data_IF_000536476934
#
_entry.id   IF_000536476934
#
_cell.length_a   1.000
_cell.length_b   1.000
_cell.length_c   1.000
_cell.angle_alpha   90.00
_cell.angle_beta   90.00
_cell.angle_gamma   90.00
#
_symmetry.space_group_name_H-M   'P 1'
#
loop_
_entity.id
_entity.type
_entity.pdbx_description
1 polymer ?
#
# COMPACT_ATOMS: atom_id res chain seq x y z
N UNK A 1 0.17 18.90 19.95
CA UNK A 1 1.88 18.03 19.00
C UNK A 1 2.61 17.19 20.07
N UNK A 2 1.95 15.78 19.87
CA UNK A 2 2.61 15.03 20.65
C UNK A 2 4.29 15.53 20.47
N UNK A 3 5.48 15.16 21.51
CA UNK A 3 6.29 14.70 21.36
C UNK A 3 6.76 13.90 20.46
N UNK A 4 6.99 14.14 18.89
CA UNK A 4 7.17 12.43 18.24
C UNK A 4 8.76 12.80 17.89
N UNK A 5 9.38 11.71 18.71
CA UNK A 5 11.22 10.58 18.92
C UNK A 5 10.95 11.32 17.06
N UNK A 6 12.35 11.73 16.96
CA UNK A 6 13.17 11.14 15.79
C UNK A 6 12.80 9.80 15.03
N UNK A 7 13.14 9.59 14.04
CA UNK A 7 12.76 8.51 13.02
C UNK A 7 11.60 7.59 13.76
N UNK A 8 10.57 8.49 13.23
CA UNK A 8 8.94 7.18 13.92
C UNK A 8 9.16 6.35 13.05
N UNK A 9 8.92 4.78 14.02
CA UNK A 9 9.09 3.79 13.25
C UNK A 9 7.44 3.31 13.18
N UNK A 10 6.76 2.93 11.64
CA UNK A 10 5.62 2.55 11.60
C UNK A 10 5.80 1.28 10.18
N UNK A 11 4.43 0.84 10.29
CA UNK A 11 4.50 -0.13 8.95
C UNK A 11 3.76 0.29 8.05
N UNK A 12 3.64 -0.27 6.52
CA UNK A 12 3.09 0.16 5.83
C UNK A 12 1.35 0.00 5.75
N UNK A 13 1.27 -1.41 6.37
CA UNK A 13 -0.33 -1.28 6.47
C UNK A 13 -0.43 -3.08 6.91
N UNK A 14 -0.63 -3.86 5.97
CA UNK A 14 -0.67 -5.58 6.14
C UNK A 14 -0.02 -5.98 6.76
N UNK A 15 -0.43 -6.68 7.91
CA UNK A 15 0.17 -8.20 8.34
C UNK A 15 0.16 -9.72 7.99
N UNK A 16 0.28 -10.68 8.32
CA UNK A 16 0.39 -11.82 7.68
C UNK A 16 -1.22 -12.05 8.76
N UNK A 17 -1.57 -12.76 7.78
CA UNK A 17 -3.16 -13.28 8.30
C UNK A 17 -2.56 -14.45 9.27
N UNK A 18 -3.24 -15.03 10.53
CA UNK A 18 -3.34 -16.00 10.78
C UNK A 18 -4.15 -17.31 10.30
N UNK A 19 -3.54 -18.34 10.11
CA UNK A 19 -4.10 -19.37 8.74
C UNK A 19 -5.65 -19.86 9.14
N UNK A 20 -6.11 -19.30 10.94
CA UNK A 20 -7.50 -19.78 10.76
C UNK A 20 -8.48 -18.36 10.77
N UNK A 21 -8.03 -17.15 10.46
CA UNK A 21 -8.48 -15.89 9.62
C UNK A 21 -8.54 -16.39 8.18
N UNK A 22 -7.35 -16.67 7.38
CA UNK A 22 -7.64 -17.63 6.08
C UNK A 22 -8.51 -18.43 6.09
N UNK A 23 -8.72 -19.54 6.55
CA UNK A 23 -10.04 -20.20 6.51
C UNK A 23 -11.44 -19.62 6.78
N UNK A 24 -11.71 -18.85 7.70
CA UNK A 24 -12.65 -18.06 8.02
C UNK A 24 -13.02 -16.83 6.82
N UNK A 25 -11.76 -16.55 6.00
CA UNK A 25 -12.16 -15.61 5.37
C UNK A 25 -12.84 -16.46 3.95
N UNK A 26 -11.84 -17.26 3.81
CA UNK A 26 -12.68 -18.42 2.43
C UNK A 26 -13.90 -18.94 2.62
N UNK A 27 -14.38 -19.15 3.92
CA UNK A 27 -15.95 -19.48 4.32
C UNK A 27 -17.03 -18.42 4.28
N UNK A 28 -16.55 -17.25 4.15
CA UNK A 28 -17.10 -15.67 4.26
C UNK A 28 -17.57 -15.45 2.75
N UNK A 29 -16.37 -15.91 2.17
CA UNK A 29 -16.37 -15.59 0.56
C UNK A 29 -17.13 -16.86 -0.49
N UNK A 30 -17.06 -18.12 0.11
CA UNK A 30 -18.02 -19.58 -0.27
C UNK A 30 -19.37 -18.78 0.37
N UNK A 31 -20.04 -18.39 0.91
CA UNK A 31 -21.04 -17.31 1.87
C UNK A 31 -21.80 -18.53 3.19
N UNK A 32 -20.65 -19.14 3.60
CA UNK A 32 -20.38 -20.09 4.29
C UNK A 32 -20.20 -19.60 6.13
N UNK A 33 -20.30 -18.53 5.75
CA UNK A 33 -19.90 -17.77 7.24
C UNK A 33 -20.36 -16.24 7.30
N UNK A 34 -21.32 -15.65 7.71
CA UNK A 34 -21.78 -14.17 8.08
C UNK A 34 -20.62 -13.16 8.19
N UNK A 35 -21.18 -11.90 8.10
CA UNK A 35 -19.92 -10.61 8.32
C UNK A 35 -20.07 -10.85 9.32
N UNK A 36 -21.03 -10.55 10.52
CA UNK A 36 -20.73 -10.59 12.36
C UNK A 36 -19.57 -11.56 12.37
N UNK A 37 -19.72 -13.28 12.30
CA UNK A 37 -19.05 -13.99 12.25
C UNK A 37 -17.28 -13.80 12.27
N UNK A 38 -17.51 -13.50 10.72
CA UNK A 38 -16.27 -13.52 10.49
C UNK A 38 -15.02 -12.18 10.64
N UNK A 39 -16.25 -10.90 11.41
CA UNK A 39 -15.55 -9.81 11.87
C UNK A 39 -15.17 -10.02 13.79
N UNK A 40 -15.57 -11.31 14.22
CA UNK A 40 -15.40 -11.52 15.12
C UNK A 40 -14.19 -12.17 15.66
N UNK A 41 -13.87 -12.91 14.53
CA UNK A 41 -12.60 -13.80 14.02
C UNK A 41 -11.51 -12.88 14.09
N UNK A 42 -12.03 -11.75 12.80
CA UNK A 42 -10.85 -10.48 12.34
C UNK A 42 -10.31 -9.86 13.53
N UNK A 43 -11.64 -9.42 14.62
CA UNK A 43 -11.55 -8.46 15.47
C UNK A 43 -9.93 -9.16 16.73
N UNK A 44 -9.88 -10.65 16.74
CA UNK A 44 -8.99 -11.03 17.31
C UNK A 44 -7.42 -11.19 16.80
N UNK A 45 -7.86 -11.10 15.23
CA UNK A 45 -6.58 -11.02 14.49
C UNK A 45 -5.87 -9.74 14.35
N UNK A 46 -7.03 -8.40 14.31
CA UNK A 46 -6.17 -7.41 14.22
C UNK A 46 -5.53 -6.99 16.10
N UNK A 47 -6.23 -7.98 16.92
CA UNK A 47 -5.48 -7.31 18.10
C UNK A 47 -4.21 -8.25 18.36
N UNK A 48 -4.29 -9.52 17.46
CA UNK A 48 -2.68 -9.95 17.45
C UNK A 48 -1.54 -9.22 16.93
N UNK A 49 -2.26 -8.29 15.67
CA UNK A 49 -1.19 -7.92 14.77
C UNK A 49 -0.86 -6.14 15.71
N UNK A 50 -2.14 -5.59 16.00
CA UNK A 50 -1.73 -4.25 17.23
C UNK A 50 -0.28 -4.90 18.34
N UNK A 51 -0.72 -5.97 18.47
CA UNK A 51 0.14 -6.28 19.91
C UNK A 51 1.75 -7.24 19.86
N UNK A 52 1.77 -7.19 18.45
CA UNK A 52 3.04 -8.34 17.43
C UNK A 52 3.35 -6.57 17.38
N UNK A 53 2.86 -5.23 16.54
CA UNK A 53 3.48 -4.41 16.12
C UNK A 53 3.96 -3.38 17.61
N UNK A 54 3.42 -3.33 18.92
CA UNK A 54 3.49 -2.89 19.88
C UNK A 54 4.38 -2.84 20.86
N UNK A 55 4.48 -4.55 20.33
CA UNK A 55 5.66 -5.08 21.31
C UNK A 55 6.91 -5.24 20.52
N UNK A 56 7.28 -5.23 19.00
CA UNK A 56 8.47 -4.57 18.54
C UNK A 56 8.62 -3.12 18.56
N UNK A 57 7.77 -2.63 19.50
CA UNK A 57 8.05 -0.78 19.51
C UNK A 57 7.80 -0.23 18.37
N UNK A 58 6.97 -0.33 17.52
CA UNK A 58 6.47 0.54 16.64
C UNK A 58 5.77 1.63 17.04
N UNK A 59 5.71 3.36 16.71
CA UNK A 59 5.48 4.49 17.26
C UNK A 59 4.05 4.07 16.65
N UNK A 60 3.63 4.10 14.81
CA UNK A 60 2.60 4.43 14.25
C UNK A 60 2.19 2.94 13.46
N UNK A 61 1.11 2.35 14.14
CA UNK A 61 0.70 1.13 13.88
C UNK A 61 -0.82 1.06 13.17
N UNK A 62 -1.29 0.11 12.33
CA UNK A 62 -2.17 -0.53 11.99
C UNK A 62 -2.91 -1.64 12.08
N UNK A 63 -4.25 -1.72 11.74
CA UNK A 63 -4.74 -2.77 12.01
C UNK A 63 -4.69 -4.17 11.58
N UNK A 64 -3.50 -4.29 10.89
CA UNK A 64 -3.19 -4.68 10.05
C UNK A 64 -3.71 -5.32 8.74
N UNK A 65 -4.58 -4.61 8.33
CA UNK A 65 -5.67 -5.20 7.11
C UNK A 65 -5.96 -6.52 6.95
N UNK A 66 -6.48 -7.12 8.62
CA UNK A 66 -6.79 -8.18 8.61
C UNK A 66 -8.30 -8.64 8.22
N UNK A 67 -9.20 -7.56 7.86
CA UNK A 67 -10.47 -7.74 7.43
C UNK A 67 -10.56 -7.45 5.75
N UNK A 68 -9.42 -7.97 5.09
CA UNK A 68 -8.99 -7.24 3.52
C UNK A 68 -8.50 -8.74 3.58
N UNK A 69 -9.15 -8.71 2.00
CA UNK A 69 -8.65 -10.34 1.33
C UNK A 69 -6.98 -9.70 0.64
N UNK A 70 -7.25 -8.44 0.18
CA UNK A 70 -5.84 -7.67 -0.07
C UNK A 70 -6.44 -6.04 -0.20
N UNK A 71 -5.30 -5.41 -0.25
CA UNK A 71 -5.07 -4.11 0.05
C UNK A 71 -6.20 -3.06 -0.85
N UNK A 72 -6.93 -3.58 -2.26
CA UNK A 72 -7.39 -2.97 -2.99
C UNK A 72 -8.85 -3.02 -3.45
N UNK A 73 -9.12 -5.19 -3.32
CA UNK A 73 -10.47 -5.40 -4.08
C UNK A 73 -11.27 -5.52 -2.99
N UNK A 74 -11.09 -5.29 -1.28
CA UNK A 74 -11.86 -5.27 -0.30
C UNK A 74 -13.10 -4.22 -0.36
N UNK A 75 -12.58 -3.49 -1.51
CA UNK A 75 -13.64 -2.27 -1.77
C UNK A 75 -14.91 -2.59 -2.03
N UNK A 76 -15.04 -3.86 -3.23
CA UNK A 76 -16.24 -4.43 -3.50
C UNK A 76 -16.90 -4.49 -2.39
N UNK A 77 -16.85 -5.04 -0.95
CA UNK A 77 -17.84 -5.57 -0.26
C UNK A 77 -18.82 -3.70 0.39
N UNK A 78 -17.97 -2.70 0.37
CA UNK A 78 -17.79 -1.20 0.63
C UNK A 78 -18.70 -0.23 -0.57
N UNK A 79 -18.80 -0.99 -1.68
CA UNK A 79 -19.42 -0.07 -3.23
C UNK A 79 -20.04 -1.21 -3.70
N UNK A 80 -20.89 0.26 -4.33
CA UNK A 80 -22.27 -0.37 -5.32
C UNK A 80 -21.57 -0.28 -6.45
N UNK A 81 -22.22 -0.93 -7.46
CA UNK A 81 -21.79 -1.11 -9.16
C UNK A 81 -20.52 -1.52 -9.36
N UNK A 82 -19.44 -2.14 -8.49
CA UNK A 82 -18.73 -2.78 -9.22
C UNK A 82 -18.48 -5.05 -8.24
N UNK A 83 -18.07 -5.58 -8.94
CA UNK A 83 -17.76 -6.82 -8.84
C UNK A 83 -16.30 -7.18 -8.79
N UNK A 84 -16.31 -8.25 -8.12
CA UNK A 84 -15.06 -8.91 -7.60
C UNK A 84 -14.98 -9.98 -8.79
N UNK A 85 -13.79 -9.75 -9.24
CA UNK A 85 -13.62 -10.43 -10.38
C UNK A 85 -12.31 -11.06 -10.10
N UNK A 86 -11.85 -12.59 -10.92
CA UNK A 86 -10.27 -13.02 -10.75
C UNK A 86 -9.98 -12.67 -11.81
N UNK A 87 -8.55 -12.66 -12.13
CA UNK A 87 -7.64 -12.33 -13.25
C UNK A 87 -8.08 -13.35 -14.21
N UNK A 88 -8.19 -14.56 -13.82
CA UNK A 88 -8.35 -15.81 -14.92
C UNK A 88 -9.69 -15.89 -15.48
N UNK A 89 -10.58 -14.72 -14.73
CA UNK A 89 -12.00 -14.57 -15.35
C UNK A 89 -12.00 -12.94 -16.38
N UNK A 90 -11.27 -12.26 -15.91
CA UNK A 90 -10.66 -11.07 -16.62
C UNK A 90 -9.94 -11.63 -17.87
N UNK A 91 -9.68 -12.88 -18.27
CA UNK A 91 -8.74 -13.44 -19.26
C UNK A 91 -10.21 -13.87 -20.82
N UNK A 92 -11.29 -13.85 -20.12
CA UNK A 92 -12.07 -14.25 -21.36
C UNK A 92 -12.36 -12.77 -21.95
N UNK A 93 -11.97 -11.79 -21.68
CA UNK A 93 -12.73 -10.50 -21.98
C UNK A 93 -11.03 -9.92 -22.55
N UNK A 94 -10.38 -10.29 -22.43
CA UNK A 94 -8.85 -10.01 -23.21
C UNK A 94 -8.72 -10.60 -24.30
N UNK A 95 -7.92 -9.36 -25.53
CA UNK A 95 -7.81 -9.48 -26.77
C UNK A 95 -7.43 -10.77 -26.96
N UNK A 96 -5.92 -11.03 -26.76
CA UNK A 96 -4.19 -11.91 -26.60
C UNK A 96 -4.84 -12.35 -25.05
N UNK A 97 -5.18 -14.15 -24.77
CA UNK A 97 -5.25 -14.26 -24.22
C UNK A 97 -4.10 -15.11 -24.00
N UNK A 98 -3.83 -15.73 -24.92
CA UNK A 98 -2.35 -16.66 -24.52
C UNK A 98 -1.04 -15.68 -24.55
N UNK A 99 -0.60 -14.37 -25.17
CA UNK A 99 0.36 -13.63 -24.59
C UNK A 99 -0.32 -13.20 -23.13
N UNK A 100 -0.89 -12.59 -22.79
CA UNK A 100 -1.55 -12.48 -21.44
C UNK A 100 -1.15 -13.30 -20.01
N UNK A 101 -1.89 -14.74 -20.56
CA UNK A 101 -1.20 -16.10 -19.63
C UNK A 101 -0.27 -16.51 -19.49
N UNK A 102 0.46 -16.06 -21.23
CA UNK A 102 2.74 -16.20 -20.62
C UNK A 102 2.96 -15.36 -20.03
N UNK A 103 2.65 -14.35 -19.98
CA UNK A 103 2.84 -12.92 -19.05
C UNK A 103 2.62 -13.50 -17.60
N UNK A 104 1.78 -13.33 -16.83
CA UNK A 104 1.20 -13.92 -15.48
C UNK A 104 2.00 -14.95 -15.55
N UNK A 105 2.04 -16.19 -16.23
CA UNK A 105 3.19 -17.28 -15.88
C UNK A 105 4.93 -16.38 -15.47
N UNK A 106 4.92 -15.93 -16.59
CA UNK A 106 6.68 -14.94 -16.71
C UNK A 106 6.89 -14.35 -15.22
N UNK A 107 5.81 -13.62 -14.20
CA UNK A 107 5.45 -12.60 -13.46
C UNK A 107 5.15 -13.80 -12.59
N UNK A 108 5.02 -14.78 -12.38
CA UNK A 108 4.70 -15.37 -11.19
C UNK A 108 3.49 -15.45 -10.23
N UNK A 109 2.62 -14.64 -11.39
CA UNK A 109 1.46 -14.17 -10.52
C UNK A 109 0.68 -15.25 -10.34
N UNK A 110 -0.77 -15.18 -8.93
CA UNK A 110 -1.32 -16.14 -8.70
C UNK A 110 -3.08 -16.14 -9.63
N UNK A 111 -3.31 -16.00 -10.98
CA UNK A 111 -4.43 -15.42 -11.40
C UNK A 111 -6.06 -15.98 -10.57
N UNK A 112 -5.59 -17.04 -10.25
CA UNK A 112 -6.84 -17.91 -9.16
C UNK A 112 -6.71 -16.90 -8.40
N UNK A 113 -5.79 -16.32 -7.56
CA UNK A 113 -5.87 -15.73 -6.01
C UNK A 113 -5.79 -14.33 -6.08
N UNK A 114 -5.48 -13.80 -7.34
CA UNK A 114 -6.01 -12.38 -7.49
C UNK A 114 -6.97 -11.71 -7.71
N UNK A 115 -7.59 -10.82 -7.20
CA UNK A 115 -9.22 -10.30 -7.64
C UNK A 115 -9.17 -8.67 -7.88
N UNK A 116 -9.84 -8.36 -8.82
CA UNK A 116 -10.14 -6.60 -8.58
C UNK A 116 -11.50 -6.27 -8.83
N UNK A 117 -11.61 -5.53 -8.23
CA UNK A 117 -13.20 -4.62 -8.62
C UNK A 117 -13.63 -4.20 -9.76
N UNK A 118 -14.18 -4.35 -10.25
CA UNK A 118 -14.31 -4.28 -11.55
C UNK A 118 -15.88 -3.34 -11.69
N UNK A 119 -15.85 -2.63 -12.46
CA UNK A 119 -16.73 -1.46 -12.07
C UNK A 119 -18.02 -1.89 -13.49
N UNK A 120 -19.06 -2.63 -13.29
CA UNK A 120 -20.15 -3.32 -13.79
C UNK A 120 -21.46 -2.22 -14.19
N UNK A 121 -21.45 -1.18 -13.28
CA UNK A 121 -22.49 -0.73 -12.83
C UNK A 121 -22.12 0.83 -12.19
N UNK A 122 -23.17 1.73 -12.33
CA UNK A 122 -22.59 3.20 -11.52
C UNK A 122 -21.79 2.75 -9.83
N UNK A 123 -20.65 3.48 -9.85
CA UNK A 123 -19.92 3.08 -8.67
C UNK A 123 -20.54 4.23 -7.79
N UNK A 124 -20.64 3.82 -6.41
CA UNK A 124 -21.64 4.46 -5.47
C UNK A 124 -20.57 3.84 -3.65
N UNK A 125 -20.06 4.76 -2.49
CA UNK A 125 -20.29 4.17 -1.67
C UNK A 125 -21.43 3.58 -1.17
N UNK A 126 -21.73 2.31 -0.20
CA UNK A 126 -22.65 1.85 0.48
C UNK A 126 -22.45 2.30 2.16
N UNK A 127 -21.14 2.25 2.38
CA UNK A 127 -20.72 2.27 3.85
C UNK A 127 -18.98 2.72 3.46
N UNK A 128 -18.46 3.37 4.98
CA UNK A 128 -17.23 3.92 5.15
C UNK A 128 -16.41 2.95 4.45
N UNK A 129 -15.34 2.96 4.11
CA UNK A 129 -14.50 2.11 3.83
C UNK A 129 -13.40 1.29 4.72
N UNK A 130 -12.98 2.30 5.71
CA UNK A 130 -12.26 1.92 6.08
C UNK A 130 -12.17 2.36 8.06
N UNK A 131 -13.48 3.76 8.09
CA UNK A 131 -13.84 4.06 8.94
C UNK A 131 -14.42 2.97 10.36
N UNK A 132 -15.13 1.78 10.06
CA UNK A 132 -15.20 1.42 11.39
C UNK A 132 -13.81 0.03 11.73
N UNK A 133 -12.61 -0.03 11.03
CA UNK A 133 -11.27 -0.78 10.59
C UNK A 133 -10.72 0.29 12.15
N UNK A 134 -10.70 1.44 11.74
CA UNK A 134 -10.09 2.56 12.40
C UNK A 134 -10.84 2.92 13.84
N UNK A 135 -12.22 2.88 14.06
CA UNK A 135 -12.66 2.90 15.00
C UNK A 135 -12.37 1.18 15.75
N UNK A 136 -11.89 -0.11 15.37
CA UNK A 136 -11.65 -0.86 16.19
C UNK A 136 -9.86 -0.55 16.62
N UNK A 137 -9.25 -0.25 15.83
CA UNK A 137 -8.00 -0.44 15.84
C UNK A 137 -8.04 1.63 17.09
N UNK A 138 -8.39 1.92 17.34
CA UNK A 138 -8.48 3.40 18.38
C UNK A 138 -8.98 2.72 19.18
N UNK A 139 -9.69 2.43 19.84
CA UNK A 139 -10.16 1.52 20.84
C UNK A 139 -9.41 0.62 21.51
N UNK A 140 -8.33 -0.07 20.82
CA UNK A 140 -7.59 -1.13 21.61
C UNK A 140 -6.04 -0.72 21.07
N UNK A 141 -5.48 0.48 20.77
CA UNK A 141 -4.52 0.98 21.18
C UNK A 141 -4.17 2.39 21.47
N UNK A 142 -2.93 3.02 22.52
CA UNK A 142 -2.84 4.76 22.43
C UNK A 142 -1.67 5.03 21.65
N UNK A 143 -1.33 4.36 20.60
CA UNK A 143 -0.27 4.78 19.80
C UNK A 143 -0.99 5.56 18.91
N UNK A 144 -0.35 6.10 17.69
CA UNK A 144 -0.69 6.72 16.47
C UNK A 144 -1.09 5.71 15.56
N UNK A 145 -1.69 6.12 14.66
CA UNK A 145 -2.75 4.83 14.04
C UNK A 145 -2.79 5.47 12.90
N UNK A 146 -2.19 3.79 11.30
CA UNK A 146 -2.53 4.37 10.41
C UNK A 146 -3.35 3.72 9.54
N UNK A 147 -4.08 4.45 8.46
CA UNK A 147 -5.07 3.69 7.83
C UNK A 147 -4.47 3.36 6.33
N UNK A 148 -4.21 2.62 6.02
CA UNK A 148 -4.23 2.26 4.07
C UNK A 148 -5.30 2.47 3.04
N UNK A 149 -5.19 3.10 2.45
CA UNK A 149 -6.45 2.93 1.56
C UNK A 149 -6.06 3.10 -0.25
N UNK A 150 -6.35 1.78 -0.85
CA UNK A 150 -6.30 2.38 -2.00
C UNK A 150 -5.71 3.82 -2.56
N UNK A 151 -4.98 3.52 -3.86
CA UNK A 151 -4.41 5.38 -4.07
C UNK A 151 -5.64 5.45 -5.16
N UNK A 152 -6.05 6.85 -5.31
CA UNK A 152 -6.98 6.76 -6.67
C UNK A 152 -6.60 6.32 -7.83
N UNK A 153 -5.17 6.48 -8.34
CA UNK A 153 -4.97 5.77 -9.76
C UNK A 153 -4.77 4.74 -9.87
N UNK A 154 -4.25 3.83 -8.89
CA UNK A 154 -4.85 2.39 -8.65
C UNK A 154 -5.90 1.73 -8.72
N UNK A 155 -6.97 2.69 -8.30
CA UNK A 155 -8.49 2.20 -7.93
C UNK A 155 -8.86 2.17 -8.66
N UNK A 156 -9.13 3.20 -9.90
CA UNK A 156 -9.67 3.50 -11.04
C UNK A 156 -8.81 2.70 -11.86
N UNK A 157 -7.83 2.70 -12.49
CA UNK A 157 -7.02 1.16 -13.39
C UNK A 157 -7.33 -0.22 -12.81
N UNK A 158 -7.69 -0.72 -11.81
CA UNK A 158 -7.81 -1.50 -11.59
C UNK A 158 -9.43 -2.13 -12.06
N UNK A 159 -10.24 -1.25 -11.53
CA UNK A 159 -11.61 -1.10 -11.80
C UNK A 159 -11.94 -1.12 -13.33
N UNK A 160 -11.17 -0.45 -14.09
CA UNK A 160 -12.49 0.09 -15.62
C UNK A 160 -11.40 -1.35 -16.14
N UNK A 161 -12.51 -1.68 -16.85
CA UNK A 161 -12.11 -3.10 -17.84
C UNK A 161 -13.09 -2.26 -19.15
N UNK A 162 -12.12 -2.45 -20.37
CA UNK A 162 -13.09 -2.58 -21.78
C UNK A 162 -13.57 -4.07 -21.94
N UNK A 163 -15.16 -3.72 -22.69
CA UNK A 163 -16.04 -4.37 -22.87
C UNK A 163 -17.04 -4.68 -21.48
N UNK A 164 -16.57 -4.35 -20.50
CA UNK A 164 -16.95 -4.56 -19.18
C UNK A 164 -17.89 -3.33 -18.35
N UNK A 165 -16.78 -2.08 -18.19
CA UNK A 165 -16.91 -0.93 -17.35
C UNK A 165 -17.72 0.03 -19.02
N UNK A 166 -16.82 0.08 -19.97
CA UNK A 166 -17.35 1.14 -20.72
C UNK A 166 -18.68 1.21 -21.00
N UNK A 167 -19.48 0.38 -20.84
CA UNK A 167 -21.09 0.74 -21.05
C UNK A 167 -21.54 1.63 -19.92
N UNK A 168 -20.84 2.17 -18.70
CA UNK A 168 -20.92 2.80 -17.77
C UNK A 168 -20.63 3.86 -17.61
N UNK A 169 -19.14 4.02 -18.06
CA UNK A 169 -18.13 4.63 -17.66
C UNK A 169 -17.66 4.37 -19.38
N UNK A 170 -17.99 5.51 -19.92
CA UNK A 170 -17.04 5.61 -21.48
C UNK A 170 -15.67 5.74 -21.94
N UNK A 171 -15.11 6.15 -20.67
CA UNK A 171 -13.53 6.45 -20.15
C UNK A 171 -13.09 5.90 -18.89
N UNK A 172 -11.84 5.69 -18.65
CA UNK A 172 -11.25 5.24 -17.34
C UNK A 172 -11.97 6.68 -16.65
N UNK A 173 -11.12 7.88 -17.18
CA UNK A 173 -11.29 9.08 -16.86
C UNK A 173 -12.49 9.65 -16.10
N UNK A 174 -14.05 9.44 -16.55
CA UNK A 174 -15.04 9.52 -16.14
C UNK A 174 -15.18 8.28 -14.59
N UNK A 175 -14.86 7.27 -14.53
CA UNK A 175 -14.79 6.34 -13.53
C UNK A 175 -14.15 7.48 -12.39
N UNK A 176 -12.56 7.68 -12.75
CA UNK A 176 -11.70 8.28 -11.86
C UNK A 176 -12.38 9.13 -11.02
N UNK A 177 -13.13 10.52 -11.63
CA UNK A 177 -13.79 11.69 -11.30
C UNK A 177 -14.82 10.58 -9.63
N UNK A 178 -15.18 9.70 -9.94
CA UNK A 178 -15.70 9.34 -8.52
C UNK A 178 -15.35 8.00 -8.03
N UNK A 179 -14.24 7.72 -8.41
CA UNK A 179 -12.97 6.90 -7.34
C UNK A 179 -12.81 8.20 -6.54
N UNK A 180 -11.91 9.27 -7.46
CA UNK A 180 -11.29 9.93 -6.55
C UNK A 180 -12.27 11.01 -5.17
N UNK A 181 -13.99 10.99 -5.63
CA UNK A 181 -14.89 11.66 -4.54
C UNK A 181 -14.98 10.68 -3.63
N UNK A 182 -15.37 9.41 -4.23
CA UNK A 182 -15.20 8.20 -2.63
C UNK A 182 -14.24 8.57 -2.13
N UNK A 183 -12.77 8.13 -2.15
CA UNK A 183 -11.76 8.13 -1.69
C UNK A 183 -11.53 9.82 -0.92
N UNK A 184 -11.87 10.90 -1.29
CA UNK A 184 -11.99 12.44 -0.53
C UNK A 184 -12.69 12.21 0.38
N UNK A 185 -14.22 11.72 0.23
CA UNK A 185 -15.23 11.36 1.46
C UNK A 185 -14.60 10.21 2.38
N UNK A 186 -14.17 9.20 2.29
CA UNK A 186 -13.32 8.45 3.21
C UNK A 186 -12.48 9.02 4.18
N UNK A 187 -11.50 9.75 3.43
CA UNK A 187 -10.37 10.41 3.79
C UNK A 187 -11.05 11.35 4.78
N UNK A 188 -12.05 11.79 4.80
CA UNK A 188 -12.65 13.27 5.08
C UNK A 188 -13.56 12.86 6.75
N UNK A 189 -14.04 11.55 6.80
CA UNK A 189 -14.57 10.63 7.07
C UNK A 189 -13.50 9.72 8.43
N UNK A 190 -12.83 9.55 7.74
CA UNK A 190 -11.58 8.80 8.94
C UNK A 190 -10.55 9.70 9.75
N UNK A 191 -10.21 11.43 9.03
CA UNK A 191 -9.80 12.34 9.62
C UNK A 191 -10.46 12.90 11.17
N UNK A 192 -12.25 12.75 10.41
CA UNK A 192 -12.68 13.51 11.30
C UNK A 192 -13.10 12.23 12.19
N UNK A 193 -12.82 10.83 12.33
CA UNK A 193 -12.85 9.80 13.58
C UNK A 193 -11.58 9.62 13.87
N UNK A 194 -10.64 10.52 13.65
CA UNK A 194 -9.47 11.13 14.42
C UNK A 194 -8.52 10.58 13.66
N UNK A 195 -8.36 9.76 12.56
CA UNK A 195 -6.91 9.38 12.28
C UNK A 195 -5.57 9.74 12.56
N UNK A 196 -4.76 9.51 12.69
CA UNK A 196 -3.17 10.13 12.43
C UNK A 196 -2.25 10.15 11.17
N UNK A 197 -2.70 9.09 10.49
CA UNK A 197 -1.85 9.18 9.15
C UNK A 197 -3.01 8.33 8.46
N UNK A 198 -3.32 8.82 6.57
CA UNK A 198 -3.64 7.94 5.94
C UNK A 198 -3.02 8.10 5.11
N UNK A 199 -2.51 7.10 4.36
CA UNK A 199 -1.86 6.24 3.24
C UNK A 199 -2.27 5.83 1.87
N UNK A 200 -1.95 6.47 0.88
CA UNK A 200 -2.73 5.80 -0.21
C UNK A 200 -1.76 5.24 -1.05
N UNK A 201 -2.20 3.79 -1.38
CA UNK A 201 -1.31 2.62 -1.96
C UNK A 201 -1.11 2.73 -3.26
N UNK A 202 -0.21 3.40 -4.58
CA UNK A 202 -0.17 3.57 -5.62
C UNK A 202 1.25 2.45 -6.19
N UNK A 203 0.70 1.02 -6.01
CA UNK A 203 2.25 0.62 -6.70
C UNK A 203 2.50 0.63 -7.92
N UNK A 204 1.27 1.02 -8.78
CA UNK A 204 1.06 0.74 -10.08
C UNK A 204 1.80 1.81 -10.69
N UNK A 205 2.81 2.92 -10.30
CA UNK A 205 3.34 3.90 -11.01
C UNK A 205 4.73 3.35 -11.22
N UNK A 206 5.01 3.05 -10.31
CA UNK A 206 6.71 2.40 -10.92
C UNK A 206 6.30 1.57 -12.22
N UNK A 207 4.94 0.59 -12.50
CA UNK A 207 4.41 -0.07 -13.61
C UNK A 207 4.47 0.77 -14.97
N UNK A 208 4.35 1.59 -14.64
CA UNK A 208 4.17 2.85 -15.88
C UNK A 208 5.50 3.20 -16.45
N UNK A 209 6.19 3.28 -15.91
CA UNK A 209 7.70 3.60 -15.84
C UNK A 209 8.38 2.31 -16.43
N UNK A 210 8.86 1.23 -15.94
CA UNK A 210 9.85 0.08 -15.70
C UNK A 210 9.07 -1.06 -16.15
N UNK A 211 7.41 -1.39 -16.64
CA UNK A 211 6.92 -2.19 -16.97
C UNK A 211 7.81 -2.85 -18.65
N UNK A 212 8.12 -3.30 -19.12
CA UNK A 212 8.73 -3.74 -20.03
C UNK A 212 7.40 -3.11 -21.16
N UNK A 213 8.15 -2.95 -22.68
CA UNK A 213 7.00 -2.86 -23.51
C UNK A 213 6.50 -3.91 -23.88
N UNK A 214 5.16 -3.97 -24.19
CA UNK A 214 4.36 -5.24 -24.09
C UNK A 214 3.75 -5.75 -22.35
N UNK A 215 4.74 -5.78 -21.66
CA UNK A 215 4.85 -6.68 -20.26
C UNK A 215 3.23 -5.81 -19.56
N UNK A 216 1.98 -6.33 -19.84
CA UNK A 216 0.58 -6.25 -19.43
C UNK A 216 0.54 -6.32 -17.91
N UNK A 217 0.91 -5.54 -16.90
CA UNK A 217 0.30 -5.61 -15.62
C UNK A 217 -0.57 -6.28 -14.85
N UNK A 218 -0.18 -7.42 -14.11
CA UNK A 218 -1.54 -8.28 -13.40
C UNK A 218 -2.28 -7.70 -12.79
N UNK A 219 -1.99 -6.43 -11.79
CA UNK A 219 -2.77 -5.66 -11.02
C UNK A 219 -4.24 -4.78 -11.64
N UNK A 220 -3.80 -4.82 -13.32
CA UNK A 220 -4.53 -3.77 -13.92
C UNK A 220 -5.34 -4.58 -14.77
N UNK A 221 -6.35 -4.82 -14.56
CA UNK A 221 -7.39 -5.03 -16.27
C UNK A 221 -7.60 -3.62 -17.28
N UNK A 222 -6.54 -2.95 -16.84
CA UNK A 222 -7.06 -1.53 -18.04
C UNK A 222 -5.87 -1.82 -18.39
N UNK A 223 -4.72 -2.55 -18.81
CA UNK A 223 -3.15 -2.72 -19.20
C UNK A 223 -3.70 -2.47 -21.16
N UNK A 224 -5.15 -3.15 -21.39
CA UNK A 224 -5.22 -2.62 -22.76
C UNK A 224 -5.86 -1.39 -23.87
N UNK A 225 -5.21 -0.78 -22.31
CA UNK A 225 -5.66 1.10 -22.87
C UNK A 225 -4.26 1.67 -22.12
N UNK A 226 -2.96 1.13 -22.36
CA UNK A 226 -1.59 2.05 -21.58
C UNK A 226 -1.62 3.30 -22.67
N UNK A 227 -1.75 4.51 -21.94
CA UNK A 227 -0.84 5.55 -23.11
C UNK A 227 0.32 5.58 -22.54
N UNK A 228 1.16 7.01 -22.72
CA UNK A 228 2.70 7.08 -22.77
C UNK A 228 2.68 7.40 -21.20
N UNK A 229 3.41 6.64 -20.64
CA UNK A 229 3.83 7.07 -19.09
C UNK A 229 3.60 8.41 -18.84
N UNK A 230 4.24 9.07 -19.31
CA UNK A 230 4.05 10.87 -18.95
C UNK A 230 2.67 11.19 -18.80
N UNK A 231 1.81 10.90 -19.44
CA UNK A 231 0.71 11.10 -19.83
C UNK A 231 -0.44 10.10 -18.30
N UNK A 232 0.14 9.23 -18.41
CA UNK A 232 -0.59 8.41 -16.93
C UNK A 232 0.04 8.59 -15.51
N UNK A 233 1.18 9.33 -16.00
CA UNK A 233 1.89 10.07 -14.47
C UNK A 233 0.85 11.33 -14.21
N UNK A 234 0.96 12.17 -15.47
CA UNK A 234 0.33 13.14 -14.99
C UNK A 234 -1.39 12.93 -14.39
N UNK A 235 -1.83 12.07 -14.95
CA UNK A 235 -3.18 11.41 -14.74
C UNK A 235 -3.50 11.39 -13.25
N UNK A 236 -2.19 10.66 -13.10
CA UNK A 236 -1.98 9.93 -11.66
C UNK A 236 -2.07 11.02 -10.51
N UNK A 237 -1.33 12.22 -10.91
CA UNK A 237 -0.63 13.41 -10.21
C UNK A 237 -2.61 14.20 -9.94
N UNK A 238 -3.03 14.24 -11.42
CA UNK A 238 -4.42 15.22 -11.33
C UNK A 238 -5.40 14.17 -10.39
N UNK A 239 -5.18 12.64 -10.53
CA UNK A 239 -6.36 12.09 -9.50
C UNK A 239 -5.96 12.33 -7.89
N UNK A 240 -4.76 11.99 -7.82
CA UNK A 240 -4.58 12.69 -6.42
C UNK A 240 -4.65 13.51 -6.15
N UNK A 241 -3.83 14.54 -6.07
CA UNK A 241 -4.58 15.83 -6.15
C UNK A 241 -5.98 16.27 -6.17
N UNK A 242 -6.66 15.79 -6.72
CA UNK A 242 -8.58 16.03 -6.67
C UNK A 242 -8.94 15.36 -5.28
N UNK A 243 -7.78 14.13 -5.19
CA UNK A 243 -9.07 13.21 -3.98
C UNK A 243 -8.47 14.07 -3.06
N UNK A 244 -7.45 14.69 -2.17
CA UNK A 244 -6.87 15.03 -1.20
C UNK A 244 -7.18 16.69 -1.44
N UNK A 245 -7.26 17.57 -1.94
CA UNK A 245 -7.25 18.77 -2.28
C UNK A 245 -8.02 19.36 -0.99
N UNK A 246 -6.97 20.82 -0.47
CA UNK A 246 -7.71 21.08 0.75
C UNK A 246 -8.36 20.10 2.00
N UNK A 247 -7.54 19.00 2.10
CA UNK A 247 -7.86 17.85 3.43
C UNK A 247 -6.71 18.56 4.47
N UNK A 248 -6.95 19.10 5.69
CA UNK A 248 -5.76 19.27 6.45
C UNK A 248 -6.00 18.74 7.47
N UNK A 249 -5.58 18.98 8.77
CA UNK A 249 -5.46 18.09 10.48
C UNK A 249 -4.94 16.92 10.12
N UNK A 250 -4.75 16.06 9.30
CA UNK A 250 -4.45 14.40 9.07
C UNK A 250 -3.31 14.37 8.44
N UNK A 251 -2.00 13.81 8.74
CA UNK A 251 -1.06 13.17 7.89
C UNK A 251 -1.55 12.55 6.50
N UNK A 252 -1.05 13.00 5.68
CA UNK A 252 -1.07 12.29 4.28
C UNK A 252 -0.22 11.56 3.38
N UNK A 253 -0.05 10.18 3.45
CA UNK A 253 1.47 10.02 2.35
C UNK A 253 0.52 8.88 1.52
N UNK A 254 1.84 8.63 0.29
CA UNK A 254 1.55 7.70 -0.79
C UNK A 254 2.66 6.58 -1.37
N UNK A 255 2.50 5.53 -0.80
CA UNK A 255 3.18 4.12 -0.78
C UNK A 255 3.34 3.83 -2.83
N UNK A 256 4.28 3.81 -2.63
CA UNK A 256 5.11 3.56 -4.17
C UNK A 256 5.88 2.35 -3.74
N UNK A 257 5.72 1.25 -4.09
CA UNK A 257 6.50 0.11 -4.51
C UNK A 257 6.95 -0.46 -5.43
N UNK A 258 7.84 -1.60 -5.83
CA UNK A 258 8.18 -2.42 -7.22
C UNK A 258 7.22 -3.75 -6.86
N UNK A 259 5.90 -3.94 -6.40
CA UNK A 259 5.40 -5.03 -6.21
C UNK A 259 6.04 -6.11 -4.99
N UNK A 260 4.91 -6.77 -4.60
CA UNK A 260 4.88 -7.72 -3.29
C UNK A 260 4.17 -8.95 -3.77
N UNK A 261 4.17 -9.09 -4.89
CA UNK A 261 3.55 -10.58 -4.64
C UNK A 261 4.04 -11.94 -5.07
N UNK A 262 5.55 -11.67 -5.24
CA UNK A 262 6.54 -12.93 -5.50
C UNK A 262 7.69 -12.48 -4.67
N UNK A 263 8.55 -14.11 -4.06
CA UNK A 263 9.41 -13.98 -3.31
C UNK A 263 10.81 -14.57 -4.35
N UNK A 264 10.35 -14.05 -5.67
CA UNK A 264 11.46 -14.03 -6.77
C UNK A 264 11.89 -12.78 -7.12
N UNK A 265 12.97 -12.57 -6.40
CA UNK A 265 13.24 -10.91 -6.51
C UNK A 265 13.40 -10.67 -8.20
N UNK A 266 13.57 -11.43 -9.12
CA UNK A 266 13.77 -11.29 -11.10
C UNK A 266 12.52 -10.87 -11.53
N UNK A 267 11.26 -10.90 -11.20
CA UNK A 267 10.01 -11.05 -11.28
C UNK A 267 9.70 -9.40 -10.90
N UNK A 268 10.09 -8.96 -10.36
CA UNK A 268 9.71 -7.93 -9.64
C UNK A 268 10.58 -6.20 -10.27
N UNK A 269 9.54 -5.24 -10.25
CA UNK A 269 10.25 -4.37 -11.19
C UNK A 269 11.56 -3.53 -10.82
N UNK A 270 12.80 -3.27 -11.83
CA UNK A 270 13.88 -2.85 -10.97
C UNK A 270 13.90 -1.00 -11.33
N UNK A 271 14.31 -0.35 -10.73
CA UNK A 271 14.73 1.25 -11.23
C UNK A 271 14.31 1.90 -9.79
N UNK A 272 15.12 3.26 -9.94
CA UNK A 272 15.20 4.29 -9.33
C UNK A 272 13.91 5.07 -9.35
N UNK A 273 13.44 6.33 -7.82
CA UNK A 273 12.69 6.61 -8.52
C UNK A 273 12.83 7.97 -9.31
N UNK A 274 13.80 8.11 -9.84
CA UNK A 274 14.11 9.80 -10.87
C UNK A 274 12.99 9.66 -11.58
N UNK A 275 12.12 9.06 -12.49
CA UNK A 275 11.82 9.16 -13.46
C UNK A 275 9.91 9.93 -12.71
N UNK A 276 9.74 9.44 -11.49
CA UNK A 276 8.64 9.08 -10.54
C UNK A 276 8.37 10.68 -10.15
N UNK A 277 9.89 10.87 -9.08
CA UNK A 277 10.03 12.13 -8.30
C UNK A 277 9.09 13.62 -9.01
N UNK A 278 9.28 14.13 -9.96
CA UNK A 278 8.79 15.34 -10.55
C UNK A 278 7.21 15.35 -10.24
N UNK A 279 6.72 13.75 -10.68
CA UNK A 279 4.93 13.67 -10.18
C UNK A 279 4.95 13.75 -8.81
N UNK A 280 5.64 13.28 -7.77
CA UNK A 280 5.69 12.82 -6.69
C UNK A 280 5.33 13.98 -5.48
N UNK A 281 6.32 14.50 -6.05
CA UNK A 281 7.03 16.34 -5.57
C UNK A 281 5.52 17.18 -5.64
N UNK A 282 4.91 17.03 -6.77
CA UNK A 282 3.99 17.85 -7.10
C UNK A 282 2.64 17.60 -5.94
N UNK A 283 2.53 16.13 -5.66
CA UNK A 283 1.19 15.24 -5.14
C UNK A 283 1.02 16.20 -4.09
N UNK A 284 -0.27 17.18 -3.56
CA UNK A 284 -0.43 17.64 -2.09
C UNK A 284 -0.12 16.98 -0.87
N UNK A 285 0.29 16.26 -0.66
CA UNK A 285 0.32 15.09 0.70
C UNK A 285 1.59 15.60 1.08
N UNK A 286 2.18 15.33 2.35
CA UNK A 286 2.99 15.20 3.40
C UNK A 286 4.07 14.39 3.10
N UNK A 287 4.11 12.80 3.10
CA UNK A 287 4.72 11.61 2.96
C UNK A 287 5.11 11.01 1.74
N UNK A 288 6.32 11.00 1.50
CA UNK A 288 6.41 9.58 0.62
C UNK A 288 6.82 8.13 1.01
N UNK A 289 6.12 7.09 0.85
CA UNK A 289 6.57 5.89 1.65
C UNK A 289 7.05 5.02 0.50
N UNK A 290 8.14 5.18 0.94
CA UNK A 290 9.45 4.11 -0.52
C UNK A 290 10.12 2.74 -0.21
N UNK A 291 10.44 2.31 -1.12
CA UNK A 291 11.25 0.94 -1.46
C UNK A 291 12.56 1.27 -1.15
N UNK A 292 13.38 0.59 -0.05
CA UNK A 292 14.89 0.99 0.18
C UNK A 292 15.89 0.10 0.60
N UNK A 293 15.06 -1.23 1.05
CA UNK A 293 15.99 -1.88 1.85
C UNK A 293 16.61 -2.89 0.85
N UNK A 294 16.16 -2.34 -0.70
CA UNK A 294 17.34 -3.48 -1.38
C UNK A 294 17.98 -2.57 -2.62
N UNK A 295 18.77 -2.83 -3.25
CA UNK A 295 19.58 -2.43 -4.29
C UNK A 295 18.21 -1.93 -5.64
N UNK A 296 17.58 -2.84 -5.67
CA UNK A 296 16.42 -2.94 -6.85
C UNK A 296 15.99 -1.24 -6.93
N UNK A 297 15.35 -0.75 -5.89
CA UNK A 297 14.91 0.74 -5.81
C UNK A 297 15.91 1.69 -6.02
N UNK A 298 17.55 1.32 -6.67
CA UNK A 298 18.52 2.49 -6.91
C UNK A 298 18.61 3.26 -5.29
N UNK A 299 19.21 4.21 -5.48
CA UNK A 299 20.08 4.83 -4.64
C UNK A 299 19.17 6.10 -4.06
N UNK A 300 19.39 6.88 -3.01
CA UNK A 300 18.78 8.10 -2.51
C UNK A 300 19.39 9.51 -3.32
N UNK A 301 20.07 9.12 -3.86
CA UNK A 301 20.45 10.38 -4.51
C UNK A 301 20.04 10.98 -4.99
N UNK A 302 18.91 10.30 -5.84
CA UNK A 302 17.93 10.96 -7.11
C UNK A 302 17.01 11.73 -6.22
N UNK A 303 17.13 11.96 -4.44
CA UNK A 303 16.40 13.09 -3.81
C UNK A 303 17.00 14.14 -3.95
N UNK A 304 18.15 14.69 -4.43
CA UNK A 304 19.23 15.52 -3.84
C UNK A 304 18.84 16.91 -4.40
N UNK A 305 17.87 16.65 -6.30
CA UNK A 305 17.55 17.93 -6.45
C UNK A 305 16.30 18.30 -5.91
N UNK A 306 15.87 17.48 -5.33
CA UNK A 306 14.37 17.95 -4.51
C UNK A 306 14.64 18.24 -2.70
N UNK A 307 15.50 17.77 -2.51
CA UNK A 307 16.30 17.71 -1.05
C UNK A 307 14.97 17.26 -0.23
N UNK A 308 14.22 17.78 0.87
CA UNK A 308 13.89 17.33 2.15
C UNK A 308 12.18 18.18 2.04
N UNK A 309 11.44 18.34 0.64
CA UNK A 309 10.45 18.88 0.71
C UNK A 309 9.29 18.43 1.04
N UNK A 310 9.45 16.97 1.30
CA UNK A 310 8.65 15.75 1.62
C UNK A 310 9.18 15.37 2.58
N UNK A 311 8.50 14.77 3.71
CA UNK A 311 8.98 13.78 4.61
C UNK A 311 8.91 12.27 3.64
N UNK A 312 9.89 11.17 4.40
CA UNK A 312 10.22 10.29 3.64
C UNK A 312 9.99 9.02 4.83
N UNK A 313 8.98 8.32 4.28
CA UNK A 313 8.90 6.35 5.09
C UNK A 313 10.07 5.81 4.03
N UNK A 314 11.20 5.56 4.40
CA UNK A 314 12.22 5.17 4.15
C UNK A 314 12.12 3.38 4.44
N UNK A 315 12.14 2.68 3.59
CA UNK A 315 11.77 1.09 3.41
C UNK A 315 13.04 1.05 3.83
N UNK A 316 13.29 0.17 4.85
CA UNK A 316 14.79 -0.65 5.60
C UNK A 316 14.57 -1.92 5.47
N UNK A 317 13.74 -2.64 6.09
CA UNK A 317 13.60 -4.34 5.53
C UNK A 317 12.57 -4.99 4.27
N UNK A 318 13.25 -5.49 3.44
CA UNK A 318 12.43 -6.37 2.78
C UNK A 318 11.68 -7.79 3.33
N UNK A 319 10.19 -7.27 3.24
CA UNK A 319 9.00 -8.27 3.79
C UNK A 319 9.08 -9.63 2.86
N UNK A 320 9.62 -9.90 2.12
CA UNK A 320 9.86 -11.20 0.99
C UNK A 320 10.84 -11.97 1.54
N UNK A 321 12.05 -11.43 2.28
CA UNK A 321 13.24 -12.20 2.45
C UNK A 321 12.80 -12.67 4.15
N UNK A 322 12.81 -14.11 4.24
CA UNK A 322 13.18 -14.43 5.51
C UNK A 322 14.29 -14.00 6.69
N UNK A 323 15.25 -13.35 5.94
CA UNK A 323 16.64 -12.94 6.58
C UNK A 323 16.08 -11.47 7.34
N UNK A 324 16.99 -11.27 8.35
CA UNK A 324 16.28 -10.12 9.64
C UNK A 324 17.21 -9.15 9.61
N UNK A 325 17.17 -8.02 8.77
CA UNK A 325 18.62 -7.18 8.92
C UNK A 325 18.71 -6.70 10.34
N UNK A 326 20.34 -6.46 10.36
CA UNK A 326 20.83 -6.02 11.61
C UNK A 326 20.63 -4.82 11.69
N UNK A 327 20.85 -3.95 13.19
CA UNK A 327 20.03 -3.13 13.13
C UNK A 327 21.21 -2.25 12.67
N UNK A 328 22.35 -2.58 12.52
CA UNK A 328 23.51 -1.66 11.96
C UNK A 328 23.44 -1.39 10.54
N UNK A 329 22.95 -2.10 10.14
CA UNK A 329 22.71 -2.24 8.07
C UNK A 329 21.79 -1.19 8.05
N UNK A 330 20.10 -1.30 8.90
CA UNK A 330 19.58 -0.42 8.76
C UNK A 330 19.91 1.19 9.04
N UNK A 331 20.73 1.37 10.65
CA UNK A 331 21.29 2.21 10.88
C UNK A 331 22.47 3.34 9.82
N UNK A 332 23.44 2.26 9.25
CA UNK A 332 24.11 2.73 8.35
C UNK A 332 22.99 3.07 6.66
N UNK A 333 21.83 2.75 6.73
CA UNK A 333 20.73 3.31 5.16
C UNK A 333 20.41 4.60 5.50
N UNK A 334 19.73 4.65 7.20
CA UNK A 334 19.56 5.97 7.43
C UNK A 334 20.19 7.02 7.67
N UNK A 335 21.48 6.77 7.97
CA UNK A 335 22.75 7.70 7.66
C UNK A 335 22.98 8.51 6.68
N UNK A 336 22.65 7.15 5.30
CA UNK A 336 22.65 7.80 4.18
C UNK A 336 21.58 9.05 3.66
N UNK A 337 20.50 8.73 4.01
CA UNK A 337 19.25 9.47 4.28
C UNK A 337 19.63 10.70 4.34
N UNK A 338 20.35 11.03 5.92
CA UNK A 338 20.71 12.04 6.28
C UNK A 338 21.69 12.96 5.68
N UNK A 339 21.70 12.14 4.80
CA UNK A 339 23.25 13.36 3.88
C UNK A 339 21.68 14.28 2.91
N UNK A 340 21.01 14.16 3.13
CA UNK A 340 20.18 14.70 1.93
C UNK A 340 18.60 15.18 3.08
N UNK A 341 18.08 14.53 3.70
CA UNK A 341 17.01 15.18 4.61
C UNK A 341 16.96 15.18 6.11
N UNK A 342 16.66 16.03 6.27
CA UNK A 342 16.19 16.51 7.85
C UNK A 342 15.91 15.26 8.60
N UNK A 343 16.70 15.33 9.85
CA UNK A 343 16.49 13.53 10.95
C UNK A 343 14.30 13.82 11.22
N UNK A 344 14.24 15.04 11.30
CA UNK A 344 12.73 15.12 11.61
C UNK A 344 11.65 14.24 10.55
N UNK A 345 12.01 14.64 9.39
CA UNK A 345 11.76 14.21 8.21
C UNK A 345 11.28 12.90 7.38
N UNK A 346 12.36 11.67 8.27
CA UNK A 346 12.40 10.33 8.08
C UNK A 346 12.24 9.64 9.11
N UNK A 347 11.11 8.69 8.89
CA UNK A 347 9.50 7.77 9.31
C UNK A 347 10.52 6.66 8.54
N UNK A 348 10.78 5.55 9.75
CA UNK A 348 11.17 4.01 8.96
C UNK A 348 10.11 3.13 9.18
N UNK A 349 10.15 2.25 7.77
CA UNK A 349 9.57 1.32 7.78
C UNK A 349 9.40 0.18 6.90
N UNK A 350 9.30 -1.01 6.55
CA UNK A 350 9.44 -2.14 5.94
C UNK A 350 9.25 -1.39 3.72
N UNK A 351 9.97 -2.36 3.31
CA UNK A 351 9.69 -1.78 1.91
C UNK A 351 8.41 -1.93 1.64
N UNK A 352 7.16 -2.69 2.49
CA UNK A 352 6.10 -2.90 1.66
C UNK A 352 5.50 -4.06 2.94
N UNK A 353 3.67 -4.37 2.66
CA UNK A 353 3.45 -4.92 4.06
C UNK A 353 3.99 -6.15 3.57
N UNK A 354 3.46 -6.88 4.97
CA UNK A 354 4.22 -8.10 5.21
C UNK A 354 3.28 -9.10 4.58
N UNK A 355 1.68 -8.79 5.16
CA UNK A 355 0.76 -9.93 4.41
C UNK A 355 -0.12 -8.77 3.31
N UNK A 356 0.26 -8.27 2.34
CA UNK A 356 -0.26 -7.63 0.91
C UNK A 356 -1.61 -8.94 0.31
N UNK A 357 -1.74 -9.62 0.14
CA UNK A 357 -2.45 -10.52 -0.68
C UNK A 357 -2.65 -12.01 0.70
N UNK A 358 -3.85 -12.04 1.47
CA UNK A 358 -4.06 -12.95 2.61
C UNK A 358 -3.73 -14.24 2.34
N UNK A 359 -4.03 -15.14 1.27
CA UNK A 359 -3.93 -16.23 0.83
C UNK A 359 -2.31 -16.18 0.62
N UNK A 360 -1.51 -15.46 0.10
CA UNK A 360 0.24 -15.59 -0.37
C UNK A 360 0.87 -14.60 0.28
N UNK A 361 0.73 -15.00 1.99
CA UNK A 361 1.84 -14.29 3.30
C UNK A 361 3.32 -14.45 2.12
N UNK A 362 4.23 -13.18 2.35
CA UNK A 362 5.44 -13.16 1.85
C UNK A 362 6.47 -14.56 2.95
N UNK A 363 5.89 -13.72 4.20
CA UNK A 363 6.56 -14.82 5.71
C UNK A 363 5.34 -14.75 6.53
N UNK A 364 5.73 -15.75 7.78
CA UNK A 364 4.92 -15.50 8.86
C UNK A 364 5.06 -13.98 9.66
N UNK A 365 4.28 -14.17 10.92
CA UNK A 365 4.30 -13.11 11.59
C UNK A 365 5.59 -12.77 12.75
N UNK A 366 6.15 -14.20 12.72
CA UNK A 366 7.49 -14.04 13.67
C UNK A 366 8.51 -13.07 12.74
N UNK A 367 8.37 -13.40 11.51
CA UNK A 367 9.68 -12.43 10.54
C UNK A 367 8.92 -11.33 10.79
N UNK A 368 8.05 -11.18 10.42
CA UNK A 368 7.67 -9.81 10.41
C UNK A 368 7.82 -9.10 11.48
N UNK A 369 7.61 -9.57 13.04
CA UNK A 369 8.22 -9.48 14.27
C UNK A 369 9.56 -8.72 14.43
N UNK A 370 10.21 -9.84 14.15
CA UNK A 370 11.35 -9.51 14.02
C UNK A 370 12.22 -8.72 13.64
N UNK A 371 12.02 -8.49 11.78
CA UNK A 371 12.28 -7.51 10.95
C UNK A 371 11.44 -5.60 11.84
N UNK A 372 10.63 -5.70 12.28
CA UNK A 372 9.90 -4.54 12.98
C UNK A 372 10.70 -4.14 14.31
N UNK A 373 11.27 -5.39 15.18
CA UNK A 373 11.99 -5.41 16.17
C UNK A 373 13.94 -4.49 15.79
N UNK A 374 13.85 -4.87 14.70
CA UNK A 374 15.18 -4.83 13.95
C UNK A 374 15.12 -3.11 13.71
N UNK A 375 14.32 -2.56 13.04
CA UNK A 375 13.81 -1.76 12.52
C UNK A 375 13.85 -0.52 13.96
N UNK A 376 13.14 -0.71 14.96
CA UNK A 376 12.71 -0.29 16.44
C UNK A 376 14.54 -0.22 16.99
N UNK A 377 15.24 -0.98 16.86
CA UNK A 377 16.04 -1.27 17.45
C UNK A 377 17.37 -0.06 17.01
N UNK A 378 17.29 0.41 15.82
CA UNK A 378 18.16 1.13 14.86
C UNK A 378 17.79 2.49 15.19
N UNK A 379 16.31 2.86 15.39
CA UNK A 379 15.83 4.27 15.59
C UNK A 379 16.05 4.54 16.83
N UNK A 380 16.03 3.56 18.02
CA UNK A 380 16.78 4.07 19.04
C UNK A 380 18.20 4.23 19.40
N UNK A 381 19.41 3.27 18.31
CA UNK A 381 20.66 3.64 18.13
C UNK A 381 20.46 5.54 17.42
N UNK A 382 20.25 5.12 16.49
CA UNK A 382 19.92 6.77 16.07
C UNK A 382 19.32 8.11 16.62
N UNK A 383 18.39 8.07 17.67
CA UNK A 383 18.09 8.54 18.54
C UNK A 383 19.04 9.02 19.96
N UNK A 384 19.71 7.98 20.25
CA UNK A 384 20.78 8.38 20.88
C UNK A 384 22.00 9.18 20.59
N UNK A 385 22.06 9.33 18.89
CA UNK A 385 23.45 10.13 18.56
C UNK A 385 23.07 11.89 18.30
N UNK A 386 21.48 11.83 17.83
CA UNK A 386 21.01 12.81 17.29
C UNK A 386 20.75 13.75 18.52
N UNK A 387 20.43 13.08 19.87
CA UNK A 387 20.28 13.56 21.27
C UNK A 387 21.38 13.82 22.18
N UNK A 388 22.23 13.30 21.49
CA UNK A 388 23.82 13.75 22.31
C UNK A 388 24.24 13.26 23.34
N UNK A 389 23.49 11.98 23.24
CA UNK A 389 23.76 11.04 24.83
C UNK A 389 24.77 9.88 24.47
N UNK A 390 26.02 10.04 25.30
CA UNK A 390 27.01 8.96 24.80
C UNK A 390 26.51 7.41 24.76
N UNK A 391 26.93 7.00 23.74
CA UNK A 391 26.83 5.17 23.47
C UNK A 391 27.14 4.48 24.29
#
# INVERSE_FOLDING_TARGET
MSDTSLFPVTVVGSWPRPPWLIASLRKRQAGDLSFEEFNASADDAVLASVKYQEDAGVDIVSDGEQRRDNFYSFVVEKLEGVQLMTVAQLLNHVKDRARFEETLRALDVPAFAMKSPVATGPVRAKSGLAADELKFLKAHTKRETKVPLPGPYMLTKSSWFPGLSDNVYPNVEDLGVEVSRILRNEIIALRDAGADFIQLDEPILTQMVYGAEGAESFMCAALASRKDPTEELSYALELMNRTIQGISGVKLGVHVCRGNWSRKEDVLLKGNYGPLLPYLIEMKLDQLVLEFATPRAGELEVFREYGDEKELGLGVVNPRSSEIERPEAIEKRVREALKIFDPSKIFLNPDCGFGTFAERPMNDSRVAFAKLQSISEAAKMLRKVEVGIPA
#
